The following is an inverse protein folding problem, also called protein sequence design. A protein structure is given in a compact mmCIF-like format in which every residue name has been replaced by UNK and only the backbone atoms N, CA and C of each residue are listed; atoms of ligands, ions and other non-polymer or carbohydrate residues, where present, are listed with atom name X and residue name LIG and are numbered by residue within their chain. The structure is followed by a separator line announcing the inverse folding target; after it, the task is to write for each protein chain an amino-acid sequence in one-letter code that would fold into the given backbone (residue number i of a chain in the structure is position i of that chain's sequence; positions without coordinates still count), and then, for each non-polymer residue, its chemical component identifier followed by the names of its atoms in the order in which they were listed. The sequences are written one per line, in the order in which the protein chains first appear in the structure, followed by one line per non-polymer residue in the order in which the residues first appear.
data_IF_206961969361
#
_entry.id   IF_206961969361
#
_cell.length_a   1.000
_cell.length_b   1.000
_cell.length_c   1.000
_cell.angle_alpha   90.00
_cell.angle_beta   90.00
_cell.angle_gamma   90.00
#
_symmetry.space_group_name_H-M   'P 1'
#
loop_
_entity.id
_entity.type
_entity.pdbx_description
1 polymer ?
#
# COMPACT_ATOMS: atom_id res chain seq x y z
N UNK A 1 -16.64 13.96 -1.70
CA UNK A 1 -16.20 13.50 -2.78
C UNK A 1 -14.63 14.87 -2.60
N UNK A 2 -13.82 14.62 -3.05
CA UNK A 2 -12.99 16.35 -3.55
C UNK A 2 -13.22 16.93 -4.42
N UNK A 3 -12.94 18.06 -4.53
CA UNK A 3 -13.17 18.49 -5.38
C UNK A 3 -11.92 19.36 -6.17
N UNK A 4 -12.08 19.69 -7.22
CA UNK A 4 -11.00 19.81 -8.87
C UNK A 4 -9.87 20.90 -7.56
N UNK A 5 -9.95 21.50 -7.32
CA UNK A 5 -8.90 22.09 -6.56
C UNK A 5 -8.13 21.94 -5.39
N UNK A 6 -8.95 20.73 -4.80
CA UNK A 6 -8.19 19.62 -3.42
C UNK A 6 -7.53 18.80 -4.37
N UNK A 7 -7.91 18.33 -5.00
CA UNK A 7 -7.01 17.10 -5.84
C UNK A 7 -5.68 17.63 -6.35
N UNK A 8 -5.88 18.88 -6.86
CA UNK A 8 -4.70 19.83 -7.32
C UNK A 8 -3.89 20.00 -6.39
N UNK A 9 -4.25 20.59 -5.34
CA UNK A 9 -3.46 20.98 -3.89
C UNK A 9 -2.85 19.58 -3.51
N UNK A 10 -3.52 18.33 -3.27
CA UNK A 10 -2.58 17.19 -2.62
C UNK A 10 -1.86 16.58 -3.65
N UNK A 11 -1.97 17.15 -5.25
CA UNK A 11 -0.75 16.37 -6.20
C UNK A 11 0.41 17.46 -5.86
N UNK A 12 -0.09 18.64 -6.06
CA UNK A 12 1.37 19.70 -5.82
C UNK A 12 1.93 19.53 -4.70
N UNK A 13 1.17 18.84 -3.53
CA UNK A 13 1.72 18.55 -1.90
C UNK A 13 2.48 17.43 -2.31
N UNK A 14 1.86 16.13 -2.74
CA UNK A 14 2.70 14.82 -3.09
C UNK A 14 4.22 15.07 -4.06
N UNK A 15 4.12 15.79 -4.82
CA UNK A 15 5.57 16.17 -5.83
C UNK A 15 6.01 16.92 -4.97
N UNK A 16 5.68 17.97 -3.96
CA UNK A 16 6.71 18.83 -3.36
C UNK A 16 7.55 17.54 -2.15
N UNK A 17 6.66 17.15 -1.27
CA UNK A 17 7.17 16.03 -0.36
C UNK A 17 8.07 14.74 -1.25
N UNK A 18 8.01 14.60 -2.66
CA UNK A 18 8.68 13.16 -2.95
C UNK A 18 9.79 14.06 -3.46
N UNK A 19 10.15 15.70 -4.14
CA UNK A 19 10.69 16.52 -4.28
C UNK A 19 12.09 16.52 -2.86
N UNK A 20 11.55 16.72 -1.56
CA UNK A 20 12.18 16.50 -0.61
C UNK A 20 12.60 15.53 0.27
N UNK A 21 12.64 14.43 -0.39
CA UNK A 21 12.63 13.22 0.32
C UNK A 21 14.23 13.15 1.05
N UNK A 22 14.10 13.22 2.06
CA UNK A 22 15.46 12.80 3.07
C UNK A 22 16.02 12.11 3.03
N UNK A 23 17.49 12.31 3.98
CA UNK A 23 18.68 10.77 3.23
C UNK A 23 18.20 9.81 4.51
N UNK A 24 17.48 10.03 5.74
CA UNK A 24 16.97 9.07 6.19
C UNK A 24 15.70 8.76 5.72
N UNK A 25 14.76 9.32 5.13
CA UNK A 25 13.72 8.17 4.55
C UNK A 25 13.88 7.50 3.43
N UNK A 26 15.05 7.79 2.79
CA UNK A 26 15.49 7.39 1.57
C UNK A 26 15.59 6.21 1.79
N UNK A 27 16.92 6.02 2.76
CA UNK A 27 17.63 5.30 3.67
C UNK A 27 16.71 4.23 3.85
N UNK A 28 15.97 4.63 4.29
CA UNK A 28 14.21 3.69 5.61
C UNK A 28 13.79 2.78 4.40
N UNK A 29 13.23 3.17 2.94
CA UNK A 29 12.63 2.94 1.88
C UNK A 29 13.73 2.25 1.07
N UNK A 30 14.53 2.08 0.95
CA UNK A 30 16.20 1.40 0.72
C UNK A 30 16.16 0.23 1.88
N UNK A 31 15.97 -0.12 2.70
CA UNK A 31 15.83 -0.65 3.32
C UNK A 31 14.92 -1.94 3.22
N UNK A 32 13.82 -1.21 2.77
CA UNK A 32 12.39 -1.89 2.97
C UNK A 32 12.69 -2.53 1.38
N UNK A 33 13.85 -2.68 0.51
CA UNK A 33 13.86 -2.73 -1.03
C UNK A 33 13.69 -2.17 -1.91
N UNK A 34 13.00 -1.13 -1.69
CA UNK A 34 12.73 -0.20 -2.96
C UNK A 34 13.59 0.61 -3.62
N UNK A 35 13.66 0.45 -5.22
CA UNK A 35 14.77 0.97 -5.19
C UNK A 35 14.19 2.45 -5.74
N UNK A 36 14.98 3.42 -6.09
CA UNK A 36 14.86 4.90 -6.48
C UNK A 36 14.04 5.27 -7.48
N UNK A 37 13.75 4.25 -8.56
CA UNK A 37 12.53 4.13 -9.54
C UNK A 37 11.23 3.94 -8.92
N UNK A 38 11.12 2.74 -7.82
CA UNK A 38 10.15 2.88 -7.28
C UNK A 38 9.31 3.83 -6.18
N UNK A 39 10.46 4.49 -5.90
CA UNK A 39 10.13 5.54 -4.47
C UNK A 39 9.35 6.77 -5.54
N UNK A 40 10.13 6.73 -6.78
CA UNK A 40 9.58 8.33 -7.53
C UNK A 40 8.32 7.88 -7.84
N UNK A 41 8.34 6.20 -9.03
CA UNK A 41 7.20 6.08 -9.68
C UNK A 41 6.27 6.27 -8.36
N UNK A 42 5.92 5.55 -7.10
CA UNK A 42 5.07 5.84 -5.94
C UNK A 42 4.97 7.67 -5.51
N UNK A 43 5.33 8.29 -6.01
CA UNK A 43 5.49 9.33 -5.24
C UNK A 43 6.35 9.25 -3.93
N UNK A 44 6.69 8.54 -3.24
CA UNK A 44 7.01 8.77 -1.70
C UNK A 44 7.85 9.52 -1.59
N UNK A 45 7.75 10.34 -0.55
CA UNK A 45 8.24 11.84 -0.15
C UNK A 45 8.41 11.79 0.92
N UNK A 46 9.33 12.87 1.79
CA UNK A 46 9.24 13.65 3.95
C UNK A 46 8.31 14.88 3.20
N UNK A 47 7.75 14.94 4.21
CA UNK A 47 6.77 16.54 5.00
C UNK A 47 7.80 17.00 5.57
N UNK A 48 8.62 17.85 4.77
CA UNK A 48 9.40 19.00 5.28
C UNK A 48 9.03 20.07 5.94
N UNK A 49 8.24 20.42 4.92
CA UNK A 49 7.36 21.78 4.85
C UNK A 49 5.76 21.43 4.41
N UNK A 50 5.19 21.15 5.40
CA UNK A 50 3.52 20.58 5.11
C UNK A 50 2.44 21.54 5.14
N UNK A 51 1.70 21.37 4.05
CA UNK A 51 0.20 21.71 3.87
C UNK A 51 -0.40 21.91 4.74
N UNK A 52 -1.47 22.88 4.65
CA UNK A 52 -2.35 23.02 6.13
C UNK A 52 -3.05 21.41 6.36
N UNK A 53 -2.91 21.05 7.14
CA UNK A 53 -4.07 19.67 7.72
C UNK A 53 -2.87 18.43 7.87
N UNK A 54 -1.28 18.88 7.56
CA UNK A 54 -0.30 18.03 7.43
C UNK A 54 1.17 18.01 8.23
N UNK A 55 0.13 18.98 9.22
CA UNK A 55 1.56 19.59 10.09
C UNK A 55 1.87 18.77 11.63
N UNK A 56 0.80 17.64 11.44
CA UNK A 56 1.13 16.59 12.88
C UNK A 56 2.46 15.70 11.75
N UNK A 57 2.28 15.82 10.56
CA UNK A 57 3.29 14.34 9.90
C UNK A 57 4.70 14.85 9.44
N UNK A 58 5.14 16.06 9.93
CA UNK A 58 5.95 16.67 9.58
C UNK A 58 7.23 15.69 10.38
N UNK A 59 8.36 15.53 9.15
CA UNK A 59 8.89 14.68 9.21
C UNK A 59 8.85 12.86 9.16
N UNK A 60 7.81 12.77 8.96
CA UNK A 60 7.34 11.30 8.32
C UNK A 60 7.46 11.17 6.96
N UNK A 61 7.51 10.21 6.36
CA UNK A 61 7.46 9.51 5.15
C UNK A 61 5.37 9.96 4.64
N UNK A 62 5.50 10.57 3.28
CA UNK A 62 4.63 10.76 2.33
C UNK A 62 4.18 9.56 1.69
N UNK A 63 3.10 8.84 1.80
CA UNK A 63 2.29 8.29 0.85
C UNK A 63 1.46 7.97 -0.09
N UNK A 64 1.08 8.74 -1.21
CA UNK A 64 0.16 9.15 -1.88
C UNK A 64 -0.61 8.48 -1.84
N UNK A 65 -2.05 8.45 -2.05
CA UNK A 65 -2.74 7.73 -2.57
C UNK A 65 -3.84 8.27 -4.26
N UNK A 66 -3.22 7.65 -5.48
CA UNK A 66 -3.23 8.03 -6.26
C UNK A 66 -4.35 7.79 -7.48
N UNK A 67 -5.28 8.28 -8.06
CA UNK A 67 -5.96 8.14 -9.68
C UNK A 67 -6.17 8.70 -10.40
N UNK A 68 -6.36 7.95 -11.69
CA UNK A 68 -5.91 8.88 -13.07
C UNK A 68 -6.25 10.19 -13.05
N UNK A 69 -7.40 10.15 -12.06
CA UNK A 69 -7.49 12.18 -11.84
C UNK A 69 -6.65 12.40 -10.77
N UNK A 70 -5.40 11.77 -10.48
CA UNK A 70 -4.72 12.87 -9.27
C UNK A 70 -4.82 12.29 -7.87
N UNK A 71 -4.21 12.94 -6.89
CA UNK A 71 -3.95 12.26 -5.60
C UNK A 71 -5.52 12.24 -5.24
N UNK A 72 -5.92 11.88 -4.10
CA UNK A 72 -7.25 11.95 -3.70
C UNK A 72 -6.86 11.64 -1.98
N UNK A 73 -5.65 11.67 -1.51
CA UNK A 73 -5.56 11.53 -0.07
C UNK A 73 -3.74 11.04 0.28
N UNK A 74 -3.50 10.86 1.28
CA UNK A 74 -2.07 10.80 1.84
C UNK A 74 -2.30 9.88 2.81
N UNK A 75 -1.26 9.17 3.53
CA UNK A 75 -1.11 8.56 4.50
C UNK A 75 0.79 8.52 4.98
N UNK A 76 0.53 8.82 6.24
CA UNK A 76 2.10 9.10 6.84
C UNK A 76 2.76 8.34 7.54
N UNK A 77 3.59 7.70 6.97
CA UNK A 77 4.53 6.40 8.04
C UNK A 77 5.64 7.40 8.97
N UNK A 78 5.48 7.21 10.46
CA UNK A 78 6.71 7.85 10.82
C UNK A 78 7.62 7.09 10.83
N UNK A 79 9.23 7.32 11.11
CA UNK A 79 10.25 6.37 10.43
C UNK A 79 10.95 6.69 12.05
N UNK A 80 10.68 7.46 13.11
CA UNK A 80 11.20 7.41 14.39
C UNK A 80 10.19 6.08 15.17
N UNK A 81 10.87 6.05 16.33
CA UNK A 81 10.00 5.50 17.64
C UNK A 81 8.94 6.01 18.02
N UNK A 82 8.11 6.82 17.55
CA UNK A 82 7.41 7.98 17.85
C UNK A 82 5.72 7.01 17.72
N UNK A 83 4.60 7.81 18.31
CA UNK A 83 3.46 6.66 17.76
C UNK A 83 2.39 8.18 17.87
N UNK A 84 1.37 7.65 16.75
CA UNK A 84 1.04 6.72 16.29
C UNK A 84 2.45 6.08 15.20
N UNK A 85 2.31 4.91 14.53
CA UNK A 85 3.35 4.88 13.77
C UNK A 85 3.05 5.34 11.85
N UNK A 86 1.68 5.39 12.25
CA UNK A 86 0.38 5.84 10.80
C UNK A 86 -0.26 6.74 11.33
N UNK A 87 -0.53 7.91 10.00
CA UNK A 87 -0.95 9.20 10.39
C UNK A 87 -1.94 9.36 9.13
N UNK A 88 -3.23 9.68 9.46
CA UNK A 88 -4.18 10.08 8.72
C UNK A 88 -4.51 11.51 9.00
N UNK A 89 -4.80 12.51 7.73
CA UNK A 89 -5.47 13.20 7.91
C UNK A 89 -6.63 13.84 8.08
N UNK A 90 -7.48 14.46 8.99
CA UNK A 90 -8.84 14.34 9.96
C UNK A 90 -9.34 14.44 8.80
N UNK A 91 -10.57 13.36 8.64
CA UNK A 91 -12.21 13.47 8.09
C UNK A 91 -11.31 12.87 6.15
N UNK A 92 -10.22 12.53 6.51
CA UNK A 92 -9.46 12.06 4.77
C UNK A 92 -10.90 10.99 4.57
N UNK A 93 -11.09 10.16 3.55
CA UNK A 93 -11.96 9.09 3.35
C UNK A 93 -10.63 8.18 2.84
N UNK A 94 -10.46 6.60 3.27
CA UNK A 94 -9.82 5.73 3.22
C UNK A 94 -10.76 5.14 2.42
N UNK A 95 -10.16 4.44 1.15
CA UNK A 95 -9.97 3.95 -0.02
C UNK A 95 -8.90 2.64 -0.46
N UNK A 96 -9.01 1.64 -1.41
CA UNK A 96 -8.16 1.29 -1.95
C UNK A 96 -6.84 1.88 -2.23
N UNK A 97 -5.34 1.63 -2.02
CA UNK A 97 -4.21 2.38 -2.24
C UNK A 97 -3.98 1.50 -4.04
N UNK A 98 -3.11 2.20 -4.26
CA UNK A 98 -2.32 2.00 -6.07
C UNK A 98 -4.08 1.45 -6.89
N UNK A 99 -5.21 2.29 -6.55
CA UNK A 99 -6.47 1.78 -7.64
C UNK A 99 -5.72 2.02 -9.04
N UNK A 100 -4.28 2.59 -9.62
CA UNK A 100 -4.51 2.80 -10.55
C UNK A 100 -3.91 1.30 -10.97
N UNK A 101 -3.18 0.62 -10.57
CA UNK A 101 -2.60 -0.64 -10.77
C UNK A 101 -4.67 -1.48 -11.19
N UNK A 102 -5.93 -1.15 -11.07
CA UNK A 102 -6.67 -1.58 -11.72
C UNK A 102 -6.79 -1.49 -13.11
N UNK A 103 -6.01 -0.21 -13.94
CA UNK A 103 -6.16 0.11 -15.11
C UNK A 103 -5.62 -1.11 -15.89
N UNK A 104 -3.89 -1.26 -15.95
CA UNK A 104 -3.07 -2.01 -15.95
C UNK A 104 -3.84 -3.24 -16.90
N UNK A 105 -3.41 -3.53 -18.10
CA UNK A 105 -3.94 -4.59 -18.70
C UNK A 105 -3.27 -5.47 -17.99
N UNK A 106 -3.74 -6.33 -17.07
CA UNK A 106 -3.98 -7.78 -16.69
C UNK A 106 -5.20 -8.81 -16.20
N UNK A 107 -4.47 -9.88 -16.56
CA UNK A 107 -5.75 -10.82 -15.96
C UNK A 107 -5.62 -11.15 -14.79
N UNK A 108 -4.41 -10.64 -13.90
CA UNK A 108 -4.25 -11.32 -12.58
C UNK A 108 -4.01 -10.01 -11.84
N UNK A 109 -4.40 -9.77 -10.57
CA UNK A 109 -4.43 -8.75 -9.85
C UNK A 109 -4.22 -9.54 -7.77
N UNK A 110 -3.19 -8.77 -7.55
CA UNK A 110 -3.02 -9.05 -5.91
C UNK A 110 -3.86 -7.92 -5.30
N UNK A 111 -4.08 -8.05 -4.27
CA UNK A 111 -4.77 -7.99 -2.86
C UNK A 111 -3.71 -8.02 -1.51
N UNK A 112 -3.38 -6.99 -1.00
CA UNK A 112 -2.44 -6.51 -0.04
C UNK A 112 -3.15 -6.09 1.23
N UNK A 113 -2.53 -6.24 2.72
CA UNK A 113 -3.57 -5.54 3.06
C UNK A 113 -2.55 -3.91 3.68
N UNK A 114 -1.13 -3.96 3.63
CA UNK A 114 -0.28 -2.76 3.44
C UNK A 114 -0.20 -2.20 2.29
N UNK A 115 0.24 -0.21 2.56
CA UNK A 115 1.27 0.84 1.42
C UNK A 115 2.20 0.01 0.55
N UNK A 116 3.07 -0.61 1.90
CA UNK A 116 4.64 -1.02 1.69
C UNK A 116 4.55 -2.38 0.66
N UNK A 117 3.60 -3.20 1.19
CA UNK A 117 3.82 -4.70 0.86
C UNK A 117 2.55 -4.37 -0.77
N UNK A 118 2.21 -3.21 -0.91
CA UNK A 118 1.65 -2.94 -2.21
C UNK A 118 3.19 -2.28 -3.00
N UNK A 119 2.95 -1.31 -2.72
CA UNK A 119 4.29 -1.19 -3.48
C UNK A 119 5.25 -2.01 -3.49
N UNK A 120 5.59 -2.90 -3.07
CA UNK A 120 6.84 -4.34 -3.13
C UNK A 120 6.00 -5.11 -4.27
N UNK A 121 4.85 -5.49 -4.17
CA UNK A 121 4.21 -6.07 -5.11
C UNK A 121 4.26 -5.49 -6.78
N UNK A 122 3.86 -4.50 -6.87
CA UNK A 122 3.67 -3.52 -8.03
C UNK A 122 4.76 -3.25 -8.79
N UNK A 123 5.66 -2.53 -7.41
CA UNK A 123 7.01 -1.34 -7.95
C UNK A 123 7.88 -2.72 -8.21
N UNK A 124 7.94 -3.96 -7.08
CA UNK A 124 9.68 -4.44 -7.40
C UNK A 124 8.97 -5.59 -7.85
N UNK A 125 8.13 -6.46 -7.48
CA UNK A 125 7.97 -7.80 -8.45
C UNK A 125 6.99 -7.59 -9.65
N UNK A 126 6.51 -6.91 -9.53
CA UNK A 126 6.23 -6.61 -11.26
C UNK A 126 4.38 -6.67 -11.45
N UNK A 127 4.09 -7.59 -10.03
CA UNK A 127 2.67 -7.72 -9.82
C UNK A 127 1.68 -6.65 -9.93
N UNK A 128 0.46 -6.55 -10.73
CA UNK A 128 -0.57 -5.62 -10.19
C UNK A 128 -0.90 -5.48 -8.98
N UNK A 129 -1.13 -4.83 -8.06
CA UNK A 129 -1.78 -4.98 -6.95
C UNK A 129 -2.40 -3.29 -6.32
N UNK A 130 -3.13 -3.80 -5.39
CA UNK A 130 -3.69 -3.06 -4.83
C UNK A 130 -3.77 -3.34 -2.86
N UNK A 131 -3.80 -2.30 -2.23
CA UNK A 131 -3.81 -2.56 -1.06
C UNK A 131 -5.22 -2.03 0.00
N UNK A 132 -5.68 -2.74 1.01
CA UNK A 132 -7.03 -2.22 1.57
C UNK A 132 -6.29 -1.37 2.76
N UNK A 133 -5.01 -0.55 3.05
CA UNK A 133 -4.95 0.24 3.78
C UNK A 133 -5.19 -0.04 5.42
N UNK A 134 -5.36 -1.56 5.72
CA UNK A 134 -5.31 -1.82 7.08
C UNK A 134 -6.78 -2.55 7.31
N UNK A 135 -6.91 -3.69 8.04
CA UNK A 135 -7.60 -4.77 8.29
C UNK A 135 -8.87 -4.68 8.21
N UNK A 136 -9.62 -3.55 8.84
CA UNK A 136 -10.69 -2.76 8.87
C UNK A 136 -11.65 -2.05 8.04
N UNK A 137 -10.19 -2.02 6.92
CA UNK A 137 -11.05 -1.09 5.89
C UNK A 137 -11.64 -1.92 3.97
N UNK A 138 -11.58 -2.86 4.70
CA UNK A 138 -12.42 -3.40 3.32
C UNK A 138 -13.68 -3.24 3.24
N UNK A 139 -14.07 -2.73 2.21
CA UNK A 139 -15.66 -2.23 2.34
C UNK A 139 -16.42 -3.12 1.45
N UNK A 140 -17.90 -3.19 1.39
CA UNK A 140 -18.61 -4.43 1.10
C UNK A 140 -18.87 -3.77 -1.00
N UNK A 141 -18.43 -2.94 -1.34
CA UNK A 141 -18.39 -2.13 -2.43
C UNK A 141 -17.15 -2.67 -3.59
N UNK A 142 -16.54 -3.67 -2.74
CA UNK A 142 -14.58 -3.53 -3.62
C UNK A 142 -14.66 -4.70 -4.06
N UNK A 143 -15.56 -6.19 -4.18
CA UNK A 143 -15.50 -6.74 -5.16
C UNK A 143 -16.24 -6.62 -5.93
N UNK A 144 -16.59 -5.49 -6.63
CA UNK A 144 -16.76 -4.78 -8.23
C UNK A 144 -16.01 -4.54 -8.82
N UNK A 145 -15.14 -4.22 -8.39
CA UNK A 145 -13.41 -3.34 -8.78
C UNK A 145 -12.56 -4.88 -9.06
N UNK A 146 -13.24 -6.03 -8.93
CA UNK A 146 -12.18 -7.11 -9.35
C UNK A 146 -13.06 -8.13 -10.43
N UNK A 147 -14.06 -7.70 -10.84
CA UNK A 147 -14.95 -8.81 -11.13
C UNK A 147 -14.38 -9.56 -12.41
N UNK A 148 -13.79 -8.34 -13.33
CA UNK A 148 -12.96 -8.42 -14.50
C UNK A 148 -11.70 -9.30 -14.69
N UNK A 149 -11.18 -9.86 -13.46
CA UNK A 149 -9.99 -10.23 -13.50
C UNK A 149 -10.06 -11.62 -13.58
N UNK A 150 -9.66 -12.38 -14.22
CA UNK A 150 -9.59 -14.40 -13.85
C UNK A 150 -8.73 -14.31 -12.91
N UNK A 151 -7.75 -14.26 -12.29
CA UNK A 151 -7.16 -14.62 -10.64
C UNK A 151 -6.85 -13.04 -10.33
N UNK A 152 -6.82 -13.58 -9.05
CA UNK A 152 -7.25 -12.72 -7.70
C UNK A 152 -6.53 -13.13 -6.13
N UNK A 153 -5.56 -12.60 -6.19
CA UNK A 153 -4.27 -13.39 -5.49
C UNK A 153 -4.66 -11.92 -3.69
N UNK A 154 -4.53 -12.88 -2.91
CA UNK A 154 -4.50 -12.16 -1.71
C UNK A 154 -3.30 -12.38 -0.77
N UNK A 155 -2.55 -11.36 -0.19
CA UNK A 155 -1.27 -11.78 0.58
C UNK A 155 -1.81 -10.89 1.69
N UNK A 156 -1.84 -11.54 2.66
CA UNK A 156 -1.69 -10.96 3.83
C UNK A 156 -0.82 -11.60 4.69
N UNK A 157 -0.38 -10.33 5.77
CA UNK A 157 0.45 -10.52 6.78
C UNK A 157 0.17 -11.77 7.81
N UNK A 158 1.15 -12.71 7.75
CA UNK A 158 1.25 -13.80 8.84
C UNK A 158 1.74 -13.60 10.08
N UNK A 159 1.52 -12.34 10.76
CA UNK A 159 1.58 -12.29 12.16
C UNK A 159 0.51 -12.60 13.27
N UNK A 160 0.62 -13.84 14.35
CA UNK A 160 0.25 -14.15 15.28
C UNK A 160 0.28 -12.76 16.37
N UNK A 161 -0.35 -12.31 17.01
CA UNK A 161 -0.07 -11.01 17.70
C UNK A 161 -0.42 -12.33 19.48
N UNK A 162 -0.15 -11.35 20.43
CA UNK A 162 -0.02 -12.09 21.86
C UNK A 162 -1.10 -12.89 22.34
N UNK A 163 -2.52 -12.50 21.76
CA UNK A 163 -3.49 -12.88 21.95
C UNK A 163 -3.79 -14.06 21.59
N UNK A 164 -3.47 -14.65 20.26
CA UNK A 164 -3.12 -15.72 19.37
C UNK A 164 -4.00 -15.75 18.35
N UNK A 165 -4.61 -13.99 18.38
CA UNK A 165 -5.16 -13.42 17.19
C UNK A 165 -4.11 -13.49 15.42
N UNK A 166 -4.83 -13.73 14.36
CA UNK A 166 -3.54 -13.34 13.10
C UNK A 166 -4.90 -12.39 12.32
N UNK A 167 -4.49 -10.97 12.64
CA UNK A 167 -5.71 -10.11 12.11
C UNK A 167 -5.37 -9.81 10.27
N UNK A 168 -4.29 -10.38 9.62
CA UNK A 168 -4.21 -10.11 8.31
C UNK A 168 -4.99 -11.50 7.74
N UNK A 169 -4.82 -12.89 8.18
CA UNK A 169 -5.49 -14.03 7.97
C UNK A 169 -6.98 -14.00 8.20
N UNK A 170 -7.05 -13.34 9.08
CA UNK A 170 -9.05 -12.86 9.25
C UNK A 170 -9.46 -11.92 8.01
N UNK A 171 -8.65 -11.17 7.82
CA UNK A 171 -8.64 -10.12 6.76
C UNK A 171 -8.96 -11.18 5.10
N UNK A 172 -7.88 -11.75 5.04
CA UNK A 172 -7.60 -12.81 3.89
C UNK A 172 -9.25 -13.35 3.58
N UNK A 173 -9.61 -14.43 5.03
CA UNK A 173 -11.01 -15.01 5.00
C UNK A 173 -11.82 -14.17 4.35
N UNK A 174 -12.16 -13.02 4.85
CA UNK A 174 -13.26 -11.92 4.65
C UNK A 174 -12.87 -11.94 3.46
N UNK A 175 -12.26 -11.54 2.73
CA UNK A 175 -11.48 -11.15 1.24
C UNK A 175 -12.35 -11.95 0.34
N UNK A 176 -11.35 -13.12 0.78
CA UNK A 176 -12.00 -14.61 0.40
C UNK A 176 -13.45 -15.28 0.11
N UNK A 177 -14.57 -14.68 1.22
CA UNK A 177 -15.60 -14.72 1.68
C UNK A 177 -16.61 -13.83 0.58
N UNK A 178 -15.80 -12.88 0.28
CA UNK A 178 -16.35 -12.00 -0.69
C UNK A 178 -16.18 -11.95 -2.02
N UNK A 179 -14.88 -12.86 -2.38
CA UNK A 179 -14.30 -12.79 -3.41
C UNK A 179 -14.30 -14.48 -3.87
N UNK A 180 -14.81 -15.22 -3.78
CA UNK A 180 -15.42 -16.49 -4.08
C UNK A 180 -14.19 -17.37 -5.03
N UNK A 181 -13.55 -16.59 -5.86
CA UNK A 181 -12.45 -16.85 -7.01
C UNK A 181 -11.23 -16.86 -6.74
N UNK A 182 -11.10 -15.79 -5.17
CA UNK A 182 -9.40 -15.23 -5.24
C UNK A 182 -8.73 -16.45 -4.19
N UNK A 183 -7.64 -16.53 -4.26
CA UNK A 183 -6.79 -17.17 -3.71
C UNK A 183 -6.10 -16.61 -2.56
N UNK A 184 -5.42 -16.87 -1.45
CA UNK A 184 -5.41 -16.36 -0.62
C UNK A 184 -3.49 -17.43 -0.96
N UNK A 185 -2.55 -16.84 -1.13
CA UNK A 185 -1.29 -17.21 -0.58
C UNK A 185 -0.47 -17.10 0.55
N UNK A 186 -0.11 -18.57 0.74
CA UNK A 186 0.28 -18.36 2.70
C UNK A 186 1.51 -17.45 2.84
N UNK A 187 2.08 -16.59 3.05
CA UNK A 187 2.94 -16.29 3.49
C UNK A 187 4.27 -16.94 5.04
N UNK A 188 5.15 -17.25 4.41
CA UNK A 188 5.67 -17.40 6.15
C UNK A 188 5.51 -17.11 7.48
N UNK A 189 5.35 -18.20 8.26
CA UNK A 189 5.40 -17.50 9.68
C UNK A 189 6.15 -16.55 9.80
N UNK A 190 5.02 -15.38 10.58
CA UNK A 190 5.86 -13.90 11.30
C UNK A 190 6.72 -12.87 10.02
N UNK A 191 5.65 -13.42 8.60
CA UNK A 191 6.37 -12.16 8.01
C UNK A 191 4.94 -11.66 7.20
N UNK A 192 5.27 -10.26 6.83
CA UNK A 192 4.58 -9.30 5.95
C UNK A 192 5.34 -10.21 4.32
N UNK A 193 4.37 -9.01 3.22
CA UNK A 193 5.43 -9.58 1.84
C UNK A 193 6.38 -8.69 1.52
N UNK A 194 6.72 -7.69 2.31
CA UNK A 194 7.72 -7.06 2.43
C UNK A 194 8.68 -7.92 2.38
N UNK A 195 8.91 -8.42 3.68
CA UNK A 195 9.62 -9.35 4.56
C UNK A 195 10.14 -10.45 3.88
N UNK A 196 9.03 -10.86 3.25
CA UNK A 196 9.11 -12.39 2.16
C UNK A 196 10.57 -11.83 0.57
N UNK A 197 9.99 -10.61 0.61
CA UNK A 197 10.76 -10.05 -0.61
C UNK A 197 12.13 -9.75 -0.48
N UNK A 198 12.47 -9.60 0.99
CA UNK A 198 13.81 -9.41 1.52
C UNK A 198 14.70 -10.39 1.63
N UNK A 199 13.93 -11.48 2.55
CA UNK A 199 14.44 -12.87 2.62
C UNK A 199 14.47 -13.98 1.28
N UNK A 200 13.59 -13.72 0.52
CA UNK A 200 13.71 -14.81 -0.40
C UNK A 200 13.58 -14.27 -1.94
N UNK A 201 13.86 -12.88 -1.90
CA UNK A 201 13.34 -12.09 -3.47
C UNK A 201 12.33 -12.90 -4.34
N UNK A 202 12.18 -11.78 -5.58
CA UNK A 202 11.49 -12.27 -6.39
C UNK A 202 10.88 -13.84 -7.09
N UNK A 203 11.80 -14.46 -7.12
CA UNK A 203 11.37 -15.93 -7.39
C UNK A 203 10.38 -16.30 -6.77
N UNK A 204 10.80 -16.36 -5.18
CA UNK A 204 9.42 -16.63 -4.23
C UNK A 204 7.62 -16.33 -4.87
N UNK A 205 7.69 -15.15 -5.19
CA UNK A 205 6.51 -14.99 -5.89
C UNK A 205 6.04 -15.53 -7.23
N UNK A 206 7.09 -15.20 -8.10
CA UNK A 206 6.71 -15.85 -9.39
C UNK A 206 6.67 -16.88 -9.36
N UNK A 207 7.13 -18.01 -8.68
CA UNK A 207 6.87 -19.49 -8.95
C UNK A 207 5.55 -19.93 -8.40
N UNK A 208 4.69 -18.61 -7.16
CA UNK A 208 3.23 -19.13 -6.82
C UNK A 208 3.01 -18.38 -7.74
N UNK A 209 3.45 -17.29 -8.41
CA UNK A 209 2.17 -17.07 -10.07
C UNK A 209 1.61 -18.36 -11.28
N UNK A 210 3.04 -18.90 -10.87
CA UNK A 210 3.02 -20.29 -12.16
C UNK A 210 2.46 -21.00 -12.10
N UNK A 211 1.91 -21.47 -11.23
CA UNK A 211 1.52 -22.89 -9.89
C UNK A 211 -0.09 -22.44 -10.43
#
# INVERSE_FOLDING_TARGET
MLNEKQRISLTDAAERYSSNLTTQARSYLEGRGLTEEVISTFLLGSVVDPIAGHELATGMISIPYRTPAGVVGMKFRRIDDGTPKYLWPTGQKVGLFNVIDLHKPSDTIAICEGEIDTIVLSGVVGIPSVGVAGVSQWKPWFPKLFESYGRILIFADNDVKEDGRNPGQELAKRIKEDLDRAEIIHLPDNTDVNEVMLQYGNDWFLERMAA
#
